data_IF_372631574790
#
_entry.id   IF_372631574790
#
_cell.length_a   1.000
_cell.length_b   1.000
_cell.length_c   1.000
_cell.angle_alpha   90.00
_cell.angle_beta   90.00
_cell.angle_gamma   90.00
#
_symmetry.space_group_name_H-M   'P 1'
#
loop_
_entity.id
_entity.type
_entity.pdbx_description
1 polymer ?
#
# COMPACT_ATOMS: atom_id res chain seq x y z
N UNK A 1 -18.72 -66.61 1.15
CA UNK A 1 -18.59 -66.02 2.81
C UNK A 1 -17.38 -65.06 2.99
N UNK A 2 -16.21 -66.25 3.17
CA UNK A 2 -14.70 -65.68 4.00
C UNK A 2 -14.24 -64.28 3.03
N UNK A 3 -14.67 -65.02 2.08
CA UNK A 3 -13.72 -64.29 0.25
C UNK A 3 -14.16 -62.34 1.11
N UNK A 4 -15.71 -62.31 0.83
CA UNK A 4 -16.72 -61.17 0.90
C UNK A 4 -16.42 -60.46 1.97
N UNK A 5 -15.89 -61.14 3.26
CA UNK A 5 -15.58 -60.56 4.64
C UNK A 5 -14.23 -59.81 4.50
N UNK A 6 -13.29 -60.46 3.94
CA UNK A 6 -12.20 -60.43 3.60
C UNK A 6 -11.97 -58.99 3.05
N UNK A 7 -12.42 -58.51 1.92
CA UNK A 7 -13.12 -57.81 0.89
C UNK A 7 -13.23 -56.43 1.49
N UNK A 8 -14.32 -56.94 2.91
CA UNK A 8 -15.18 -55.87 3.19
C UNK A 8 -14.07 -54.81 4.17
N UNK A 9 -13.78 -55.64 5.16
CA UNK A 9 -12.72 -55.49 5.90
C UNK A 9 -11.45 -54.71 5.36
N UNK A 10 -10.61 -55.42 4.00
CA UNK A 10 -9.73 -54.81 3.61
C UNK A 10 -10.31 -52.93 3.12
N UNK A 11 -11.59 -53.18 2.85
CA UNK A 11 -12.25 -51.43 2.08
C UNK A 11 -12.29 -50.81 3.41
N UNK A 12 -12.98 -51.50 4.47
CA UNK A 12 -13.29 -50.33 5.80
C UNK A 12 -11.54 -50.02 6.10
N UNK A 13 -10.43 -50.77 6.50
CA UNK A 13 -9.50 -50.33 6.76
C UNK A 13 -8.90 -48.97 5.97
N UNK A 14 -8.89 -49.56 4.67
CA UNK A 14 -8.48 -48.53 3.48
C UNK A 14 -9.20 -47.06 3.86
N UNK A 15 -10.52 -47.27 3.90
CA UNK A 15 -11.39 -46.02 4.34
C UNK A 15 -10.89 -45.33 5.67
N UNK A 16 -10.83 -46.34 6.68
CA UNK A 16 -10.11 -45.64 7.60
C UNK A 16 -8.78 -44.74 7.79
N UNK A 17 -7.70 -45.40 6.78
CA UNK A 17 -6.45 -44.98 6.28
C UNK A 17 -6.38 -43.65 5.54
N UNK A 18 -7.78 -43.07 4.69
CA UNK A 18 -7.50 -42.65 4.15
C UNK A 18 -8.16 -41.00 4.76
N UNK A 19 -9.57 -41.82 5.96
CA UNK A 19 -9.53 -40.72 6.53
C UNK A 19 -8.47 -39.73 7.59
N UNK A 20 -8.16 -41.24 7.94
CA UNK A 20 -6.76 -40.33 8.95
C UNK A 20 -5.69 -39.40 8.07
N UNK A 21 -5.35 -39.75 7.25
CA UNK A 21 -4.45 -39.06 6.13
C UNK A 21 -5.38 -37.84 5.88
N UNK A 22 -6.55 -37.45 5.52
CA UNK A 22 -7.10 -36.19 5.20
C UNK A 22 -7.11 -35.18 6.16
N UNK A 23 -7.65 -35.97 7.43
CA UNK A 23 -7.48 -35.23 8.92
C UNK A 23 -6.06 -34.95 9.39
N UNK A 24 -5.18 -35.23 8.75
CA UNK A 24 -3.43 -35.13 9.28
C UNK A 24 -3.33 -34.22 7.81
N UNK A 25 -3.43 -33.75 7.00
CA UNK A 25 -3.37 -33.23 5.43
C UNK A 25 -3.71 -31.90 6.24
N UNK A 26 -5.74 -31.56 6.40
CA UNK A 26 -6.16 -30.68 7.03
C UNK A 26 -5.72 -29.77 8.28
N UNK A 27 -4.92 -30.64 9.37
CA UNK A 27 -4.38 -30.40 10.44
C UNK A 27 -3.02 -29.56 9.77
N UNK A 28 -2.31 -30.22 8.90
CA UNK A 28 -0.58 -29.61 8.60
C UNK A 28 -1.48 -27.90 7.60
N UNK A 29 -2.18 -27.98 6.67
CA UNK A 29 -2.72 -26.87 6.32
C UNK A 29 -3.22 -25.73 7.24
N UNK A 30 -4.05 -25.94 8.25
CA UNK A 30 -4.22 -25.05 9.20
C UNK A 30 -3.35 -24.69 9.71
N UNK A 31 -2.15 -25.93 9.95
CA UNK A 31 -1.18 -25.40 10.98
C UNK A 31 -0.48 -24.13 10.37
N UNK A 32 -0.02 -24.17 8.80
CA UNK A 32 0.75 -23.49 8.34
C UNK A 32 0.05 -22.03 7.87
N UNK A 33 -1.00 -22.26 8.00
CA UNK A 33 -2.01 -20.96 7.70
C UNK A 33 -1.79 -19.99 8.85
N UNK A 34 -2.12 -20.54 9.98
CA UNK A 34 -1.79 -20.12 11.38
C UNK A 34 -0.45 -19.30 11.43
N UNK A 35 0.44 -20.13 10.78
CA UNK A 35 1.88 -19.31 11.21
C UNK A 35 1.62 -18.00 10.24
N UNK A 36 1.53 -18.65 8.80
CA UNK A 36 1.88 -17.47 7.57
C UNK A 36 0.50 -16.39 8.40
N UNK A 37 0.01 -16.69 9.09
CA UNK A 37 -1.16 -15.30 9.26
C UNK A 37 -0.27 -14.50 10.70
N UNK A 38 -0.17 -15.07 11.49
CA UNK A 38 0.87 -14.58 12.49
C UNK A 38 2.05 -13.78 11.94
N UNK A 39 3.13 -14.03 10.78
CA UNK A 39 3.79 -13.72 10.24
C UNK A 39 3.23 -12.20 9.87
N UNK A 40 1.97 -12.74 8.80
CA UNK A 40 1.44 -11.32 8.28
C UNK A 40 1.04 -10.07 9.17
N UNK A 41 0.21 -10.92 10.05
CA UNK A 41 0.08 -9.79 11.51
C UNK A 41 1.36 -9.06 11.86
N UNK A 42 2.41 -9.53 12.05
CA UNK A 42 3.70 -9.34 12.73
C UNK A 42 3.95 -8.41 11.81
N UNK A 43 4.26 -8.83 10.78
CA UNK A 43 4.78 -7.58 9.29
C UNK A 43 3.85 -6.80 9.25
N UNK A 44 2.73 -6.22 9.38
CA UNK A 44 1.94 -5.24 9.24
C UNK A 44 1.91 -4.27 10.96
N UNK A 45 1.78 -5.20 11.98
CA UNK A 45 2.67 -4.31 12.91
C UNK A 45 3.75 -3.60 12.77
N UNK A 46 4.84 -4.41 12.62
CA UNK A 46 6.00 -3.46 12.32
C UNK A 46 5.85 -2.46 11.50
N UNK A 47 5.17 -3.05 10.58
CA UNK A 47 5.18 -1.37 9.65
C UNK A 47 4.28 -0.59 9.76
N UNK A 48 3.84 -0.68 10.55
CA UNK A 48 2.51 0.38 11.48
C UNK A 48 3.46 0.93 12.71
N UNK A 49 4.76 0.36 12.97
CA UNK A 49 5.37 0.83 14.43
C UNK A 49 6.78 2.10 13.36
N UNK A 50 7.25 1.18 12.25
CA UNK A 50 8.23 1.69 10.97
C UNK A 50 7.41 3.34 10.71
N UNK A 51 6.28 2.74 10.20
CA UNK A 51 5.36 4.12 9.73
C UNK A 51 5.35 5.83 11.17
N UNK A 52 5.10 5.42 12.29
CA UNK A 52 4.78 5.71 13.46
C UNK A 52 6.39 6.38 13.33
N UNK A 53 7.59 5.69 13.59
CA UNK A 53 8.88 6.22 13.72
C UNK A 53 8.92 6.80 12.93
N UNK A 54 8.87 6.83 11.55
CA UNK A 54 8.80 7.85 10.75
C UNK A 54 8.84 9.02 10.65
N UNK A 55 7.58 9.52 11.36
CA UNK A 55 6.19 10.01 11.58
C UNK A 55 7.23 11.18 12.46
N UNK A 56 7.47 10.69 13.82
CA UNK A 56 7.96 11.32 14.74
C UNK A 56 9.49 11.58 14.65
N UNK A 57 10.07 11.16 13.93
CA UNK A 57 11.77 11.69 13.55
C UNK A 57 11.30 12.82 12.53
N UNK A 58 10.21 12.97 11.72
CA UNK A 58 9.67 14.13 10.66
C UNK A 58 9.75 15.15 11.56
N UNK A 59 8.66 15.19 13.00
CA UNK A 59 8.70 16.11 13.12
C UNK A 59 9.63 16.44 14.41
N UNK A 60 10.38 15.48 15.00
CA UNK A 60 11.63 16.31 15.85
C UNK A 60 12.71 17.30 14.83
N UNK A 61 13.19 16.90 13.58
CA UNK A 61 13.83 17.29 13.39
C UNK A 61 12.99 18.52 12.04
N UNK A 62 12.10 18.54 12.19
CA UNK A 62 10.96 19.62 11.44
C UNK A 62 10.83 21.14 12.96
N UNK A 63 11.51 20.69 14.16
CA UNK A 63 11.23 20.98 15.19
C UNK A 63 13.02 21.58 15.99
N UNK A 64 13.55 21.21 14.85
CA UNK A 64 14.91 21.86 15.14
C UNK A 64 15.71 22.83 15.13
N UNK A 65 16.06 23.64 15.89
CA UNK A 65 16.71 24.96 15.97
C UNK A 65 18.32 24.53 14.85
N UNK A 66 17.90 25.30 14.02
CA UNK A 66 19.16 25.14 12.65
C UNK A 66 20.81 25.38 13.13
N UNK A 67 20.60 26.42 13.97
CA UNK A 67 22.01 27.01 15.02
C UNK A 67 22.39 25.99 15.84
N UNK A 68 21.60 25.18 17.10
CA UNK A 68 22.04 24.48 18.18
C UNK A 68 21.26 23.26 18.41
N UNK A 69 20.14 22.64 17.54
CA UNK A 69 20.20 21.82 17.31
C UNK A 69 18.84 21.06 18.77
N UNK A 70 19.18 22.29 19.57
CA UNK A 70 17.61 22.44 20.37
C UNK A 70 16.06 22.32 19.93
N UNK A 71 15.11 21.80 20.46
CA UNK A 71 13.63 22.20 20.40
C UNK A 71 13.54 23.57 19.38
N UNK A 72 13.33 24.16 18.73
CA UNK A 72 13.13 25.14 18.59
C UNK A 72 11.31 26.05 18.53
N UNK A 73 11.27 27.17 18.88
CA UNK A 73 10.10 27.86 19.69
C UNK A 73 9.31 28.93 18.29
N UNK A 74 10.48 29.20 17.19
CA UNK A 74 10.25 30.53 16.40
C UNK A 74 10.74 30.08 15.09
N UNK A 75 10.12 30.37 14.36
CA UNK A 75 10.41 30.30 12.71
C UNK A 75 10.68 31.88 12.20
N UNK A 76 12.00 31.59 11.45
CA UNK A 76 12.23 33.17 10.93
C UNK A 76 10.63 33.60 9.46
N UNK A 77 10.99 34.90 10.19
CA UNK A 77 9.39 35.63 9.47
C UNK A 77 9.79 35.81 8.05
N UNK A 78 10.94 35.69 7.74
CA UNK A 78 11.02 36.01 6.49
C UNK A 78 10.94 34.89 5.26
N UNK A 79 11.18 33.36 5.68
CA UNK A 79 10.74 32.55 4.93
C UNK A 79 9.99 31.62 5.12
N UNK A 80 9.81 31.28 6.58
CA UNK A 80 8.62 30.27 7.00
C UNK A 80 9.39 28.90 7.44
N UNK A 81 10.85 28.38 6.81
CA UNK A 81 10.98 27.46 6.78
C UNK A 81 12.45 27.04 7.83
N UNK A 82 13.24 28.48 8.22
CA UNK A 82 14.48 28.18 8.90
C UNK A 82 13.49 27.88 10.65
N UNK A 83 14.36 27.81 11.42
CA UNK A 83 13.51 27.20 12.77
C UNK A 83 14.69 27.56 13.80
N UNK A 84 14.45 27.93 15.01
CA UNK A 84 15.05 28.43 15.85
C UNK A 84 14.86 28.56 17.00
N UNK A 85 15.53 27.97 18.29
CA UNK A 85 14.82 28.07 19.87
C UNK A 85 15.03 29.53 20.05
N UNK A 86 14.92 30.58 19.98
CA UNK A 86 14.76 32.07 19.82
C UNK A 86 15.69 32.88 18.93
N UNK A 87 15.51 34.26 18.90
CA UNK A 87 15.83 35.12 17.98
C UNK A 87 17.63 35.29 18.40
N UNK A 88 18.32 34.71 19.08
CA UNK A 88 19.70 34.95 19.38
C UNK A 88 20.24 33.96 17.99
N UNK A 89 19.48 32.69 18.71
CA UNK A 89 20.26 31.72 17.29
C UNK A 89 19.52 31.96 16.02
N UNK A 90 18.54 32.97 15.50
CA UNK A 90 18.76 33.47 14.39
C UNK A 90 19.48 34.50 13.83
N UNK A 91 20.33 35.32 14.61
CA UNK A 91 21.01 35.78 14.13
C UNK A 91 22.69 35.51 14.07
N UNK A 92 22.55 34.32 14.80
CA UNK A 92 24.00 33.94 14.75
C UNK A 92 24.02 33.16 13.31
N UNK A 93 22.79 32.13 12.87
CA UNK A 93 23.00 31.81 11.36
C UNK A 93 22.88 32.65 10.50
N UNK A 94 22.45 33.51 10.75
CA UNK A 94 22.12 34.83 9.25
C UNK A 94 23.11 34.63 8.28
N UNK A 95 24.41 34.76 8.45
CA UNK A 95 24.92 34.47 7.69
C UNK A 95 24.79 33.22 6.75
N UNK A 96 24.68 31.89 7.42
CA UNK A 96 24.58 31.57 6.72
C UNK A 96 23.31 31.01 5.92
N UNK A 97 21.88 31.27 6.64
CA UNK A 97 20.46 31.16 6.19
C UNK A 97 19.80 32.33 4.95
N UNK A 98 20.97 33.44 5.29
CA UNK A 98 20.08 34.40 4.19
C UNK A 98 20.08 34.13 2.83
N UNK A 99 21.17 33.28 2.10
CA UNK A 99 21.47 33.06 0.66
C UNK A 99 20.08 32.73 0.26
N UNK A 100 19.42 31.30 1.25
CA UNK A 100 18.45 30.18 0.93
C UNK A 100 17.08 31.49 1.48
N UNK A 101 16.84 32.12 2.30
CA UNK A 101 15.93 32.92 2.62
C UNK A 101 15.23 33.31 1.68
N UNK A 102 15.83 34.16 0.54
CA UNK A 102 15.10 34.89 -0.21
C UNK A 102 14.71 33.71 -1.48
N UNK A 103 14.94 32.36 -1.80
CA UNK A 103 14.39 31.72 -2.38
C UNK A 103 13.64 30.76 -1.83
N UNK A 104 13.56 30.47 -0.44
CA UNK A 104 12.10 29.73 0.10
C UNK A 104 11.10 30.71 0.14
N UNK A 105 11.36 32.06 0.14
CA UNK A 105 10.28 32.44 -0.02
C UNK A 105 8.95 32.88 -1.42
N UNK A 106 10.03 32.33 -2.30
CA UNK A 106 9.79 32.63 -3.56
C UNK A 106 9.02 30.91 -3.44
N UNK A 107 9.47 30.31 -3.68
CA UNK A 107 8.86 28.60 -3.15
C UNK A 107 7.45 28.38 -2.44
N UNK A 108 7.72 29.12 -0.99
CA UNK A 108 6.41 29.12 -0.60
C UNK A 108 5.28 29.83 -0.47
N UNK A 109 5.33 31.16 -1.72
CA UNK A 109 4.32 31.37 -2.20
C UNK A 109 3.78 31.03 -3.84
N UNK A 110 4.55 30.04 -4.04
CA UNK A 110 4.08 29.39 -5.20
C UNK A 110 3.27 28.00 -5.10
N UNK A 111 3.40 27.09 -3.71
CA UNK A 111 3.20 26.26 -3.39
C UNK A 111 1.52 26.81 -2.72
N UNK A 112 1.39 28.07 -1.99
CA UNK A 112 -0.19 28.63 -1.88
C UNK A 112 -1.04 28.52 -2.43
N UNK A 113 -0.05 29.11 -4.37
CA UNK A 113 -1.63 29.34 -4.92
C UNK A 113 -2.07 27.90 -5.46
N UNK A 114 -1.59 26.80 -5.20
CA UNK A 114 -2.39 25.18 -5.62
C UNK A 114 -3.11 25.07 -4.69
N UNK A 115 -3.54 25.76 -3.39
CA UNK A 115 -4.40 25.08 -2.36
C UNK A 115 -5.71 25.49 -2.71
N UNK A 116 -6.45 26.58 -3.21
CA UNK A 116 -7.96 27.14 -3.69
C UNK A 116 -8.56 26.36 -4.83
N UNK A 117 -9.13 25.85 -4.61
CA UNK A 117 -10.00 24.97 -5.92
C UNK A 117 -11.34 23.91 -5.19
N UNK A 118 -11.58 23.75 -4.23
CA UNK A 118 -12.32 23.49 -3.59
C UNK A 118 -13.42 23.76 -2.59
N UNK A 119 -14.63 24.51 -3.06
CA UNK A 119 -15.11 25.64 -1.91
C UNK A 119 -16.80 24.67 -2.76
N UNK A 120 -17.62 24.01 -1.42
CA UNK A 120 -18.79 24.47 -1.11
C UNK A 120 -19.75 23.07 -1.83
N UNK A 121 -19.95 21.47 -0.87
CA UNK A 121 -21.06 21.62 -0.74
C UNK A 121 -22.35 22.48 0.06
N UNK A 122 -23.25 22.30 -0.63
CA UNK A 122 -24.85 22.97 -0.23
C UNK A 122 -25.98 21.38 -0.64
N UNK A 123 -26.59 21.17 0.00
CA UNK A 123 -27.90 20.38 -0.21
C UNK A 123 -29.16 20.88 -0.49
N UNK A 124 -29.47 20.72 -1.82
CA UNK A 124 -31.02 21.07 -2.66
C UNK A 124 -31.49 19.87 -2.49
N UNK A 125 -32.36 19.66 -1.32
CA UNK A 125 -33.74 18.46 -1.62
C UNK A 125 -34.73 19.24 -2.93
N UNK A 126 -35.05 18.55 -3.67
CA UNK A 126 -36.90 18.22 -4.02
C UNK A 126 -37.02 18.36 -5.83
N UNK A 127 -37.40 16.55 -6.15
CA UNK A 127 -38.45 16.13 -6.20
C UNK A 127 -38.79 17.18 -7.74
N UNK A 128 -38.57 16.75 -9.22
CA UNK A 128 -39.70 16.40 -10.37
C UNK A 128 -39.13 15.35 -10.69
N UNK A 129 -40.73 14.60 -10.82
CA UNK A 129 -41.14 13.26 -11.19
C UNK A 129 -40.68 13.36 -12.62
N UNK A 130 -40.42 11.91 -13.26
CA UNK A 130 -39.96 11.03 -14.77
C UNK A 130 -41.29 11.06 -15.91
N UNK A 131 -41.20 10.98 -17.03
CA UNK A 131 -42.05 10.24 -17.80
C UNK A 131 -41.39 11.09 -19.16
N UNK A 132 -41.41 10.86 -20.31
CA UNK A 132 -41.41 9.71 -20.94
C UNK A 132 -40.68 9.53 -22.24
N UNK A 133 -40.17 8.38 -22.81
CA UNK A 133 -40.16 8.20 -24.84
C UNK A 133 -39.26 8.30 -25.25
N UNK A 134 -38.06 6.83 -25.93
CA UNK A 134 -38.24 7.04 -26.91
C UNK A 134 -36.88 6.54 -27.40
N UNK A 135 -36.54 5.28 -27.75
CA UNK A 135 -35.50 4.51 -28.11
C UNK A 135 -35.00 3.60 -27.93
N UNK A 136 -35.33 2.16 -28.22
CA UNK A 136 -34.61 0.47 -27.99
C UNK A 136 -33.19 0.68 -28.72
N UNK A 137 -32.96 -1.14 -28.92
CA UNK A 137 -32.09 -1.58 -27.77
C UNK A 137 -30.81 -2.00 -28.28
N UNK A 138 -30.37 -2.67 -27.61
CA UNK A 138 -29.34 -3.94 -27.68
C UNK A 138 -28.10 -3.37 -27.34
N UNK A 139 -27.20 -4.52 -27.02
CA UNK A 139 -26.12 -4.78 -26.79
C UNK A 139 -25.32 -4.57 -25.68
N UNK A 140 -25.69 -6.32 -24.78
CA UNK A 140 -24.29 -6.93 -23.80
C UNK A 140 -22.84 -6.88 -24.29
N UNK A 141 -21.85 -6.54 -23.82
CA UNK A 141 -20.79 -7.75 -24.22
C UNK A 141 -20.37 -8.50 -22.85
N UNK A 142 -20.45 -9.89 -22.75
CA UNK A 142 -19.83 -10.45 -21.18
C UNK A 142 -18.90 -10.77 -20.96
N UNK A 143 -18.38 -11.32 -19.75
CA UNK A 143 -17.25 -11.83 -19.27
C UNK A 143 -17.15 -12.90 -20.19
N UNK A 144 -15.52 -13.25 -19.73
CA UNK A 144 -14.84 -14.26 -19.92
C UNK A 144 -13.20 -13.95 -20.34
N UNK A 145 -12.62 -15.04 -19.05
CA UNK A 145 -11.50 -15.61 -19.05
C UNK A 145 -11.13 -17.07 -19.95
N UNK A 146 -10.12 -18.06 -20.89
CA UNK A 146 -9.00 -18.08 -19.85
C UNK A 146 -7.88 -18.69 -20.60
N UNK A 147 -6.67 -18.46 -19.91
CA UNK A 147 -5.78 -20.01 -19.78
C UNK A 147 -4.83 -20.20 -20.90
N UNK A 148 -3.32 -20.19 -20.85
CA UNK A 148 -2.57 -21.68 -21.54
C UNK A 148 -2.02 -21.25 -22.77
N UNK A 149 -0.86 -21.37 -22.71
CA UNK A 149 0.07 -21.63 -23.79
C UNK A 149 1.26 -21.45 -24.50
N UNK A 150 2.34 -22.04 -23.66
CA UNK A 150 3.82 -22.09 -24.64
C UNK A 150 4.06 -23.26 -25.05
N UNK A 151 4.67 -23.52 -26.10
CA UNK A 151 6.32 -22.51 -26.58
C UNK A 151 6.44 -22.75 -27.69
N UNK A 152 7.64 -22.27 -28.07
CA UNK A 152 7.85 -21.98 -29.61
C UNK A 152 9.20 -21.25 -29.97
N UNK A 153 10.36 -22.00 -29.79
CA UNK A 153 11.88 -21.82 -30.24
C UNK A 153 11.89 -21.29 -31.95
N UNK A 154 12.28 -20.08 -32.86
CA UNK A 154 13.27 -20.31 -33.80
C UNK A 154 14.17 -20.77 -33.88
N UNK A 155 14.72 -22.55 -34.80
CA UNK A 155 16.28 -22.32 -35.30
C UNK A 155 16.16 -21.11 -36.78
N UNK A 156 17.69 -20.12 -36.49
CA UNK A 156 17.56 -19.90 -37.60
C UNK A 156 19.00 -20.97 -37.94
N UNK A 157 19.50 -21.53 -39.02
CA UNK A 157 20.84 -20.97 -39.73
C UNK A 157 22.04 -21.24 -39.71
N UNK A 158 23.38 -21.95 -39.79
CA UNK A 158 23.01 -22.89 -41.43
C UNK A 158 24.37 -22.34 -41.82
N UNK A 159 25.37 -23.90 -42.10
CA UNK A 159 26.56 -24.06 -43.24
C UNK A 159 28.20 -24.33 -42.34
N UNK A 160 28.49 -25.82 -41.91
CA UNK A 160 29.30 -26.23 -42.70
C UNK A 160 30.73 -25.70 -42.64
N UNK A 161 31.79 -26.97 -43.22
CA UNK A 161 32.60 -27.28 -42.09
C UNK A 161 33.89 -27.66 -42.33
N UNK A 162 34.63 -28.23 -41.60
CA UNK A 162 36.44 -28.74 -41.72
C UNK A 162 36.77 -29.50 -40.74
#
# INVERSE_FOLDING_TARGET
EAVNEVKRQAMSELQKAVSEAERKAHQMISSERSKMERTVAEAKRQAAEDALTVINQQEDSSESCWNCGRKASETCSGCNTARYCGSFCQHKDWEKHHHVCGQTLQASKAAQQQGQGTETCAPISSSTTPSSGGGSPAGTPPIATPRSGTPGTPSTLETTPH
#
